data_IF_761706690236
#
_entry.id   IF_761706690236
#
_cell.length_a   1.000
_cell.length_b   1.000
_cell.length_c   1.000
_cell.angle_alpha   90.00
_cell.angle_beta   90.00
_cell.angle_gamma   90.00
#
_symmetry.space_group_name_H-M   'P 1'
#
loop_
_entity.id
_entity.type
_entity.pdbx_description
1 polymer ?
#
# COMPACT_ATOMS: atom_id res chain seq x y z
N UNK A 1 75.36 -30.78 -5.38
CA UNK A 1 74.04 -30.60 -5.98
C UNK A 1 73.22 -30.25 -5.37
N UNK A 2 71.88 -29.10 -5.84
CA UNK A 2 71.01 -28.19 -5.69
C UNK A 2 70.38 -28.92 -4.24
N UNK A 3 69.86 -27.97 -3.38
CA UNK A 3 68.71 -27.04 -3.30
C UNK A 3 67.94 -26.03 -2.61
N UNK A 4 67.70 -25.28 -3.75
CA UNK A 4 67.08 -23.83 -2.76
C UNK A 4 65.93 -23.72 -1.96
N UNK A 5 65.73 -23.81 -0.76
CA UNK A 5 64.77 -24.00 0.08
C UNK A 5 63.90 -22.52 -0.33
N UNK A 6 63.04 -22.79 -0.80
CA UNK A 6 61.59 -21.64 -1.12
C UNK A 6 60.87 -21.87 -0.01
N UNK A 7 60.71 -20.73 1.14
CA UNK A 7 59.56 -20.53 1.51
C UNK A 7 58.48 -20.25 1.26
N UNK A 8 57.45 -21.53 1.12
CA UNK A 8 56.13 -21.00 0.85
C UNK A 8 55.28 -20.12 1.43
N UNK A 9 55.43 -18.92 1.41
CA UNK A 9 54.29 -17.91 2.06
C UNK A 9 53.04 -18.25 1.46
N UNK A 10 52.71 -18.89 2.95
CA UNK A 10 50.78 -19.28 2.44
C UNK A 10 50.58 -18.26 3.01
N UNK A 11 50.27 -17.43 1.28
CA UNK A 11 49.09 -16.60 2.21
C UNK A 11 47.72 -17.02 2.62
N UNK A 12 47.35 -16.50 3.59
CA UNK A 12 46.05 -16.74 4.54
C UNK A 12 45.38 -15.33 4.20
N UNK A 13 44.67 -16.02 3.27
CA UNK A 13 43.92 -14.94 2.55
C UNK A 13 42.70 -15.41 3.32
N UNK A 14 42.28 -14.18 4.33
CA UNK A 14 41.16 -14.18 5.08
C UNK A 14 39.74 -13.84 4.34
N UNK A 15 39.20 -15.05 4.07
CA UNK A 15 38.23 -15.09 3.48
C UNK A 15 36.94 -14.71 4.92
N UNK A 16 36.69 -13.86 4.54
CA UNK A 16 35.16 -13.19 5.49
C UNK A 16 34.27 -13.70 4.64
N UNK A 17 33.78 -15.15 4.58
CA UNK A 17 32.54 -15.72 3.92
C UNK A 17 31.63 -14.90 4.64
N UNK A 18 30.70 -13.97 4.41
CA UNK A 18 30.04 -13.20 5.06
C UNK A 18 28.72 -14.07 4.88
N UNK A 19 27.62 -14.26 5.75
CA UNK A 19 26.51 -14.97 5.98
C UNK A 19 25.07 -14.45 5.19
N UNK A 20 24.63 -15.48 4.65
CA UNK A 20 23.36 -14.79 3.56
C UNK A 20 22.45 -13.56 4.64
N UNK A 21 22.32 -12.74 4.26
CA UNK A 21 20.91 -12.19 5.47
C UNK A 21 19.77 -12.27 4.36
N UNK A 22 18.91 -12.49 5.56
CA UNK A 22 17.21 -13.11 5.03
C UNK A 22 16.69 -11.62 5.44
N UNK A 23 15.91 -11.25 4.32
CA UNK A 23 15.31 -9.63 4.16
C UNK A 23 14.40 -9.85 2.99
N UNK A 24 13.21 -8.75 3.11
CA UNK A 24 12.19 -8.22 1.89
C UNK A 24 12.73 -8.10 0.84
N UNK A 25 12.76 -8.71 -0.50
CA UNK A 25 12.81 -8.39 -1.92
C UNK A 25 11.77 -7.56 -2.38
N UNK A 26 11.94 -6.10 -2.28
CA UNK A 26 10.90 -5.84 -3.12
C UNK A 26 11.37 -5.48 -4.47
N UNK A 27 10.06 -5.49 -5.64
CA UNK A 27 10.75 -5.15 -6.93
C UNK A 27 10.77 -3.82 -6.92
N UNK A 28 11.72 -3.00 -7.57
CA UNK A 28 11.77 -1.63 -8.36
C UNK A 28 10.97 -1.16 -9.07
N UNK A 29 10.44 -0.44 -8.52
CA UNK A 29 9.48 0.38 -9.84
C UNK A 29 10.01 1.93 -10.72
N UNK A 30 9.75 1.98 -12.00
CA UNK A 30 10.24 3.27 -12.64
C UNK A 30 8.90 4.33 -12.53
N UNK A 31 9.63 5.95 -12.69
CA UNK A 31 8.32 6.40 -13.00
C UNK A 31 7.38 7.02 -12.27
N UNK A 32 7.92 6.73 -11.10
CA UNK A 32 7.05 7.12 -10.08
C UNK A 32 7.06 7.84 -9.21
N UNK A 33 6.37 9.29 -8.87
CA UNK A 33 6.47 10.06 -8.03
C UNK A 33 6.21 9.96 -6.08
N UNK A 34 6.71 10.54 -5.41
CA UNK A 34 6.26 10.93 -3.77
C UNK A 34 4.07 11.06 -4.03
N UNK A 35 3.86 10.65 -3.28
CA UNK A 35 2.50 11.43 -3.20
C UNK A 35 2.11 12.80 -3.12
N UNK A 36 3.24 12.92 -1.72
CA UNK A 36 3.43 14.50 -1.25
C UNK A 36 3.47 15.97 -2.50
N UNK A 37 4.62 15.18 -3.45
CA UNK A 37 5.03 15.64 -4.87
C UNK A 37 3.52 15.70 -5.72
N UNK A 38 2.92 15.33 -5.31
CA UNK A 38 1.97 14.62 -6.36
C UNK A 38 0.49 16.26 -6.36
N UNK A 39 0.14 16.58 -7.52
CA UNK A 39 -1.15 17.52 -7.54
C UNK A 39 -2.04 17.02 -8.33
N UNK A 40 -3.06 16.26 -7.48
CA UNK A 40 -4.45 15.81 -7.98
C UNK A 40 -5.06 16.91 -9.47
N UNK A 41 -5.22 18.05 -9.41
CA UNK A 41 -5.40 18.92 -10.14
C UNK A 41 -5.21 19.27 -11.81
N UNK A 42 -3.92 18.15 -11.54
CA UNK A 42 -3.40 18.19 -12.76
C UNK A 42 -3.89 16.98 -13.70
N UNK A 43 -4.92 15.91 -12.68
CA UNK A 43 -5.71 14.92 -13.65
C UNK A 43 -6.60 15.46 -14.33
N UNK A 44 -6.61 16.18 -15.40
CA UNK A 44 -7.56 16.73 -16.11
C UNK A 44 -8.74 16.01 -16.56
N UNK A 45 -8.56 14.44 -17.13
CA UNK A 45 -9.42 13.81 -17.34
C UNK A 45 -10.49 13.11 -16.47
N UNK A 46 -11.51 12.96 -16.36
CA UNK A 46 -12.52 12.20 -15.72
C UNK A 46 -12.08 10.76 -15.37
N UNK A 47 -11.76 10.17 -16.43
CA UNK A 47 -10.98 8.60 -16.79
C UNK A 47 -10.25 8.68 -15.56
N UNK A 48 -9.00 9.78 -15.93
CA UNK A 48 -7.88 10.03 -14.67
C UNK A 48 -8.09 10.00 -13.50
N UNK A 49 -8.85 10.84 -12.75
CA UNK A 49 -9.41 10.71 -11.66
C UNK A 49 -10.03 9.99 -11.05
N UNK A 50 -11.08 8.83 -12.01
CA UNK A 50 -11.59 7.94 -11.38
C UNK A 50 -10.83 6.78 -11.55
N UNK A 51 -9.04 6.70 -12.46
CA UNK A 51 -8.68 5.49 -12.11
C UNK A 51 -7.81 6.08 -10.74
N UNK A 52 -7.35 6.82 -10.47
CA UNK A 52 -6.42 7.29 -9.25
C UNK A 52 -7.94 7.03 -8.17
N UNK A 53 -8.82 7.43 -8.26
CA UNK A 53 -9.78 7.10 -6.96
C UNK A 53 -9.92 5.68 -6.76
N UNK A 54 -9.71 5.00 -7.31
CA UNK A 54 -9.99 3.15 -7.59
C UNK A 54 -8.82 2.94 -6.70
N UNK A 55 -7.28 3.03 -7.41
CA UNK A 55 -6.55 3.08 -6.60
C UNK A 55 -5.71 3.08 -5.32
N UNK A 56 -6.50 4.57 -5.04
CA UNK A 56 -6.33 5.64 -3.78
C UNK A 56 -7.33 5.09 -2.68
N UNK A 57 -8.69 4.09 -3.04
CA UNK A 57 -9.45 3.49 -2.36
C UNK A 57 -9.01 1.49 -2.37
N UNK A 58 -8.22 1.36 -3.21
CA UNK A 58 -7.50 0.02 -2.93
C UNK A 58 -6.32 -0.03 -1.62
N UNK A 59 -5.86 0.88 -1.77
CA UNK A 59 -4.52 1.76 -1.03
C UNK A 59 -4.90 1.59 0.56
N UNK A 60 -5.93 2.98 0.92
CA UNK A 60 -6.96 2.89 2.02
C UNK A 60 -7.35 1.17 2.26
N UNK A 61 -7.91 0.74 1.64
CA UNK A 61 -8.44 -0.95 2.26
C UNK A 61 -7.21 -1.72 2.39
N UNK A 62 -5.87 -1.81 1.97
CA UNK A 62 -4.84 -2.32 2.30
C UNK A 62 -4.30 -2.00 3.43
N UNK A 63 -3.95 -0.42 3.56
CA UNK A 63 -3.55 -0.07 5.07
C UNK A 63 -4.23 -0.39 6.14
N UNK A 64 -5.56 -0.21 6.22
CA UNK A 64 -6.75 -0.37 7.22
C UNK A 64 -6.59 -1.60 7.41
N UNK A 65 -6.33 -3.07 6.78
CA UNK A 65 -6.34 -4.24 6.82
C UNK A 65 -5.25 -4.95 7.58
N UNK A 66 -4.48 -3.89 7.46
CA UNK A 66 -3.32 -4.55 8.04
C UNK A 66 -2.58 -3.67 9.27
N UNK A 67 -3.48 -2.90 9.38
CA UNK A 67 -3.05 -1.72 10.34
C UNK A 67 -1.69 -0.85 10.38
N UNK A 68 -1.53 -0.48 9.06
CA UNK A 68 -0.34 0.02 9.03
C UNK A 68 0.49 0.99 9.86
N UNK A 69 0.82 1.37 10.28
CA UNK A 69 1.11 2.25 11.51
C UNK A 69 2.08 3.46 11.09
N UNK A 70 2.97 3.33 9.69
CA UNK A 70 3.77 4.12 9.18
C UNK A 70 3.39 4.06 7.59
N UNK A 71 2.35 5.21 7.75
CA UNK A 71 2.04 5.66 6.46
C UNK A 71 1.75 7.12 6.62
N UNK A 72 3.21 7.74 5.95
CA UNK A 72 2.85 8.93 5.64
C UNK A 72 2.04 8.89 4.10
N UNK A 73 2.33 10.90 3.88
CA UNK A 73 2.23 11.02 2.06
C UNK A 73 3.37 10.29 1.91
N UNK A 74 4.79 10.25 2.24
CA UNK A 74 6.00 10.49 1.23
C UNK A 74 6.05 8.70 1.29
N UNK A 75 5.54 7.21 2.06
CA UNK A 75 4.93 6.43 1.75
C UNK A 75 4.87 5.75 0.93
N UNK A 76 3.93 6.52 -0.19
CA UNK A 76 3.14 5.64 -1.68
C UNK A 76 3.88 6.35 -2.76
N UNK A 77 3.57 5.96 -2.89
CA UNK A 77 3.94 6.76 -4.78
C UNK A 77 3.18 6.78 -5.78
N UNK A 78 2.80 7.30 -7.06
CA UNK A 78 1.70 7.81 -7.62
C UNK A 78 2.41 7.53 -9.57
N UNK A 79 2.30 7.19 -10.25
CA UNK A 79 2.55 7.07 -11.43
C UNK A 79 1.50 7.46 -11.72
N UNK A 80 1.72 9.26 -12.94
CA UNK A 80 0.63 9.51 -13.86
C UNK A 80 1.20 10.04 -15.05
N UNK A 81 0.44 10.05 -16.10
CA UNK A 81 1.18 10.94 -17.47
C UNK A 81 0.49 12.49 -17.24
N UNK A 82 1.38 13.40 -17.25
CA UNK A 82 1.09 14.69 -17.44
C UNK A 82 0.92 15.07 -19.07
N UNK A 83 -0.63 14.94 -19.03
CA UNK A 83 -1.03 16.00 -20.60
C UNK A 83 -0.98 17.24 -20.95
N UNK A 84 -0.07 17.76 -20.94
CA UNK A 84 0.17 19.02 -21.39
C UNK A 84 -1.26 19.57 -21.64
N UNK A 85 -1.28 20.93 -20.27
CA UNK A 85 -2.52 21.64 -20.73
C UNK A 85 -2.45 22.43 -21.54
N UNK A 86 -3.40 21.94 -22.35
CA UNK A 86 -3.38 23.05 -23.89
C UNK A 86 -3.18 24.70 -23.67
N UNK A 87 -3.96 25.28 -22.64
CA UNK A 87 -3.82 26.29 -22.28
C UNK A 87 -2.38 26.98 -21.48
N UNK A 88 -1.43 26.03 -21.33
CA UNK A 88 0.08 26.58 -20.86
C UNK A 88 1.03 26.85 -21.71
N UNK A 89 0.53 27.77 -22.42
CA UNK A 89 1.94 28.20 -23.70
C UNK A 89 2.73 29.29 -22.60
N UNK A 90 3.96 28.21 -22.61
CA UNK A 90 5.47 28.89 -21.50
C UNK A 90 5.46 30.62 -22.55
N UNK A 91 5.25 31.23 -21.75
CA UNK A 91 5.61 32.82 -22.17
C UNK A 91 7.42 32.45 -22.65
N UNK A 92 7.92 32.62 -23.70
CA UNK A 92 8.87 32.88 -24.58
C UNK A 92 9.51 34.34 -24.01
N UNK A 93 10.40 34.16 -23.11
CA UNK A 93 10.99 35.75 -23.19
C UNK A 93 11.46 35.57 -24.60
N UNK A 94 10.98 37.02 -24.49
CA UNK A 94 11.74 37.25 -26.67
C UNK A 94 12.93 38.17 -26.52
N UNK A 95 14.12 37.65 -26.35
CA UNK A 95 15.48 38.29 -26.68
C UNK A 95 15.32 38.27 -28.40
N UNK A 96 15.51 39.34 -28.77
CA UNK A 96 15.56 39.76 -29.98
C UNK A 96 16.88 39.38 -30.29
N UNK A 97 16.82 38.79 -31.63
CA UNK A 97 17.86 38.93 -32.81
C UNK A 97 17.30 38.07 -34.02
N UNK A 98 16.75 39.41 -34.80
CA UNK A 98 16.65 39.38 -36.32
C UNK A 98 17.79 38.59 -37.48
N UNK A 99 17.50 37.70 -38.16
CA UNK A 99 18.07 37.34 -39.32
C UNK A 99 17.78 35.94 -40.08
N UNK A 100 17.23 35.55 -40.94
CA UNK A 100 16.77 35.74 -42.62
C UNK A 100 15.86 34.91 -43.10
N UNK A 101 15.49 35.26 -44.33
CA UNK A 101 14.25 33.66 -44.96
C UNK A 101 15.32 32.92 -45.64
N UNK A 102 15.01 31.43 -46.06
CA UNK A 102 14.23 31.12 -47.41
C UNK A 102 13.29 29.56 -46.98
N UNK A 103 12.50 29.52 -47.88
CA UNK A 103 12.13 28.45 -48.24
C UNK A 103 10.99 27.90 -47.98
N UNK A 104 10.16 27.11 -48.90
CA UNK A 104 9.08 26.34 -49.08
C UNK A 104 8.72 25.05 -48.84
N UNK A 105 7.81 24.22 -48.28
CA UNK A 105 6.99 23.36 -48.61
C UNK A 105 6.09 22.65 -47.75
N UNK A 106 5.24 22.30 -48.18
CA UNK A 106 4.06 21.22 -47.49
C UNK A 106 4.23 20.24 -47.05
N UNK A 107 3.54 19.14 -46.44
CA UNK A 107 3.42 18.28 -45.81
C UNK A 107 2.44 17.91 -44.98
N UNK A 108 1.60 17.75 -44.83
CA UNK A 108 0.36 16.71 -44.38
C UNK A 108 0.71 15.64 -44.08
N UNK A 109 1.09 14.50 -42.76
CA UNK A 109 0.35 13.29 -42.29
C UNK A 109 0.75 12.84 -41.66
N UNK A 110 -0.51 12.35 -40.91
CA UNK A 110 -0.18 11.25 -39.88
C UNK A 110 -0.63 11.39 -38.17
N UNK A 111 -1.43 11.89 -37.84
CA UNK A 111 -2.19 10.70 -37.16
C UNK A 111 -1.96 9.37 -36.31
N UNK A 112 -1.09 9.68 -35.24
CA UNK A 112 -0.86 8.69 -34.83
C UNK A 112 -1.57 8.51 -33.47
N UNK A 113 -3.02 7.88 -33.37
CA UNK A 113 -3.73 7.68 -33.06
C UNK A 113 -2.68 6.52 -31.61
N UNK A 114 -2.16 7.15 -30.68
CA UNK A 114 -1.46 6.29 -29.50
C UNK A 114 -2.62 6.33 -28.76
N UNK A 115 -3.06 5.17 -28.18
CA UNK A 115 -4.00 4.62 -27.27
C UNK A 115 -3.37 5.28 -25.79
N UNK A 116 -3.11 6.64 -25.40
CA UNK A 116 -2.57 6.59 -24.40
C UNK A 116 -3.53 5.86 -23.33
N UNK A 117 -3.09 5.03 -22.48
CA UNK A 117 -3.22 4.42 -21.43
C UNK A 117 -3.50 5.30 -20.26
N UNK A 118 -4.40 6.49 -20.12
CA UNK A 118 -4.00 7.46 -18.86
C UNK A 118 -4.53 7.16 -17.60
N UNK A 119 -3.52 6.39 -16.96
CA UNK A 119 -4.04 5.91 -16.04
C UNK A 119 -3.55 6.41 -15.06
N UNK A 120 -3.56 6.58 -13.41
CA UNK A 120 -3.26 6.67 -12.57
C UNK A 120 -3.12 5.48 -12.04
N UNK A 121 -1.58 5.04 -11.64
CA UNK A 121 -1.15 3.86 -10.82
C UNK A 121 -0.55 4.09 -9.25
N UNK A 122 -1.36 3.48 -8.47
CA UNK A 122 -0.83 3.86 -7.29
C UNK A 122 -0.03 2.75 -6.94
N UNK A 123 1.31 2.82 -6.05
CA UNK A 123 2.29 2.11 -5.68
C UNK A 123 2.55 2.25 -4.17
N UNK A 124 3.02 1.38 -3.34
CA UNK A 124 2.59 0.79 -2.26
C UNK A 124 4.29 0.72 -1.61
N UNK A 125 5.10 1.25 -0.94
CA UNK A 125 5.97 1.35 -0.59
C UNK A 125 6.65 0.44 1.03
N UNK A 126 5.82 0.71 1.83
CA UNK A 126 5.59 0.41 3.22
C UNK A 126 5.86 -0.87 3.25
N UNK A 127 7.30 -1.81 3.89
CA UNK A 127 7.24 -2.92 4.15
C UNK A 127 7.38 -2.96 5.60
N UNK A 128 7.24 -1.94 6.83
CA UNK A 128 7.32 -2.01 7.98
C UNK A 128 5.75 -1.97 8.09
N UNK A 129 4.83 -3.52 8.06
CA UNK A 129 3.76 -3.60 8.74
C UNK A 129 3.86 -4.10 10.21
N UNK A 130 4.09 -3.59 11.33
CA UNK A 130 4.76 -4.35 12.04
C UNK A 130 3.39 -4.03 12.99
N UNK A 131 2.41 -5.26 13.71
CA UNK A 131 1.44 -5.83 14.03
C UNK A 131 2.12 -5.65 15.81
N UNK A 132 3.28 -5.49 15.66
CA UNK A 132 4.43 -5.37 16.95
C UNK A 132 3.60 -4.00 17.66
N UNK A 133 3.39 -4.00 18.81
CA UNK A 133 2.30 -3.17 19.50
C UNK A 133 4.03 -2.19 19.88
N UNK A 134 4.02 -0.78 18.76
CA UNK A 134 4.61 0.08 18.92
C UNK A 134 4.15 0.72 20.09
N UNK A 135 5.22 0.94 21.32
CA UNK A 135 5.30 1.63 21.98
C UNK A 135 5.38 3.21 21.86
N UNK A 136 4.76 4.13 22.37
CA UNK A 136 5.01 5.91 22.28
C UNK A 136 4.92 6.67 21.09
N UNK A 137 3.73 7.63 20.58
CA UNK A 137 3.85 8.56 19.85
C UNK A 137 2.02 8.83 20.06
N UNK A 138 2.14 10.04 20.36
CA UNK A 138 0.82 11.24 20.42
C UNK A 138 -0.26 11.00 19.71
N UNK A 139 -1.13 10.96 19.75
CA UNK A 139 -2.51 11.61 19.33
C UNK A 139 -3.06 11.55 17.51
N UNK A 140 -1.63 10.78 17.07
CA UNK A 140 -1.82 11.00 15.36
C UNK A 140 -2.12 9.89 14.94
N UNK A 141 -4.16 9.96 14.22
CA UNK A 141 -4.32 8.84 13.34
C UNK A 141 -3.23 8.12 12.25
N UNK A 142 -2.55 7.12 12.51
CA UNK A 142 -1.44 6.40 11.18
C UNK A 142 -1.96 6.56 10.01
N UNK A 143 -2.86 6.82 9.73
CA UNK A 143 -2.90 7.01 8.31
C UNK A 143 -3.03 8.53 7.69
N UNK A 144 -1.89 8.51 7.12
CA UNK A 144 -1.58 10.15 6.39
C UNK A 144 -2.63 10.61 5.42
N UNK A 145 -2.92 9.67 4.86
CA UNK A 145 -4.17 9.65 3.09
C UNK A 145 -5.61 10.34 3.88
N UNK A 146 -5.88 9.73 5.48
CA UNK A 146 -7.12 10.52 5.54
C UNK A 146 -7.23 12.21 5.40
N UNK A 147 -6.10 12.65 5.63
CA UNK A 147 -6.23 14.04 5.22
C UNK A 147 -6.61 14.91 3.92
N UNK A 148 -6.57 13.66 3.16
CA UNK A 148 -6.67 14.58 1.36
C UNK A 148 -8.06 14.35 1.42
N UNK A 149 -8.42 15.28 0.80
CA UNK A 149 -9.95 15.67 0.14
C UNK A 149 -10.39 14.65 -0.02
N UNK A 150 -9.56 13.54 -1.34
CA UNK A 150 -10.12 12.43 -1.97
C UNK A 150 -10.30 11.53 -0.64
N UNK A 151 -10.01 11.49 0.74
CA UNK A 151 -10.55 10.73 1.20
C UNK A 151 -11.94 11.50 2.37
N UNK A 152 -12.57 12.20 1.73
CA UNK A 152 -13.70 12.54 2.58
C UNK A 152 -14.96 12.10 1.68
N UNK A 153 -14.55 11.31 -0.01
CA UNK A 153 -15.22 10.99 -0.40
C UNK A 153 -16.00 9.76 -0.32
N UNK A 154 -17.23 9.25 -0.02
CA UNK A 154 -17.76 8.03 0.08
C UNK A 154 -16.56 6.49 -0.83
N UNK A 155 -16.27 5.40 -0.55
CA UNK A 155 -16.07 4.22 -1.53
C UNK A 155 -16.65 4.21 -2.32
N UNK A 156 -16.46 4.38 -3.44
CA UNK A 156 -17.40 3.97 -4.73
C UNK A 156 -17.94 2.92 -4.91
N UNK A 157 -18.79 2.32 -5.59
CA UNK A 157 -19.48 0.91 -5.69
C UNK A 157 -18.94 -0.09 -6.74
N UNK A 158 -18.42 0.59 -7.53
CA UNK A 158 -17.10 -0.48 -7.91
C UNK A 158 -16.12 -1.13 -6.90
N UNK A 159 -15.21 0.02 -6.18
CA UNK A 159 -14.51 -0.62 -4.96
C UNK A 159 -15.69 -1.64 -4.41
N UNK A 160 -16.58 -1.53 -3.37
CA UNK A 160 -17.57 -2.02 -3.18
C UNK A 160 -18.18 -3.55 -3.79
N UNK A 161 -17.79 -3.05 -4.73
CA UNK A 161 -18.66 -5.04 -5.56
C UNK A 161 -17.51 -5.72 -5.97
N UNK A 162 -16.10 -5.43 -6.29
CA UNK A 162 -14.88 -5.49 -6.50
C UNK A 162 -14.44 -6.65 -5.01
N UNK A 163 -14.53 -5.89 -3.79
CA UNK A 163 -14.22 -6.21 -2.64
C UNK A 163 -14.62 -7.12 -1.57
N UNK A 164 -16.01 -6.39 -1.64
CA UNK A 164 -17.08 -6.83 -0.50
C UNK A 164 -17.21 -7.97 -0.50
N UNK A 165 -17.57 -9.05 -1.60
CA UNK A 165 -18.03 -10.37 -1.81
C UNK A 165 -16.49 -11.71 -0.62
N UNK A 166 -15.51 -10.81 -1.35
CA UNK A 166 -13.91 -11.84 -0.58
C UNK A 166 -14.33 -11.33 1.25
N UNK A 167 -13.99 -9.54 1.16
CA UNK A 167 -14.18 -8.93 2.85
C UNK A 167 -15.40 -9.48 3.42
N UNK A 168 -16.63 -10.04 3.34
CA UNK A 168 -17.51 -10.49 3.75
C UNK A 168 -17.83 -12.34 3.99
N UNK A 169 -16.87 -12.87 3.06
CA UNK A 169 -16.75 -14.56 3.21
C UNK A 169 -15.70 -14.84 4.11
N UNK A 170 -15.99 -14.94 5.30
CA UNK A 170 -15.13 -15.51 6.47
C UNK A 170 -14.31 -16.44 6.02
N UNK A 171 -14.56 -17.48 5.26
CA UNK A 171 -13.70 -18.56 4.68
C UNK A 171 -12.67 -17.91 3.97
N UNK A 172 -12.91 -17.47 3.15
CA UNK A 172 -11.78 -16.46 2.37
C UNK A 172 -10.53 -15.44 3.45
N UNK A 173 -11.07 -15.13 4.60
CA UNK A 173 -10.26 -14.35 5.04
C UNK A 173 -9.81 -15.21 5.83
N UNK A 174 -10.34 -16.60 6.46
CA UNK A 174 -9.60 -17.68 6.94
C UNK A 174 -7.95 -18.14 6.42
N UNK A 175 -8.34 -18.03 4.99
CA UNK A 175 -7.79 -18.71 3.84
C UNK A 175 -6.29 -17.96 4.08
N UNK A 176 -6.69 -16.37 3.90
CA UNK A 176 -5.23 -15.39 4.35
C UNK A 176 -4.71 -15.34 5.86
N UNK A 177 -5.67 -16.09 6.72
CA UNK A 177 -4.90 -15.81 8.34
C UNK A 177 -4.07 -17.29 7.92
N UNK A 178 -4.61 -18.54 7.55
CA UNK A 178 -3.65 -19.77 7.33
C UNK A 178 -2.50 -19.15 6.18
N UNK A 179 -2.33 -18.84 5.56
CA UNK A 179 -1.44 -18.20 4.05
C UNK A 179 0.14 -17.05 5.41
N UNK A 180 -0.63 -16.40 6.43
CA UNK A 180 -0.22 -15.48 6.98
C UNK A 180 1.02 -16.33 7.92
N UNK A 181 0.11 -17.20 8.29
CA UNK A 181 0.71 -18.38 9.57
C UNK A 181 2.12 -19.13 8.72
N UNK A 182 1.78 -19.68 8.02
CA UNK A 182 2.80 -19.90 6.96
C UNK A 182 3.54 -19.06 6.24
N UNK A 183 3.51 -18.24 6.48
CA UNK A 183 4.61 -16.97 6.06
C UNK A 183 5.53 -16.55 7.33
N UNK A 184 4.57 -16.35 8.44
CA UNK A 184 5.40 -16.32 9.58
C UNK A 184 5.81 -16.73 10.41
N UNK A 185 5.77 -18.21 10.05
CA UNK A 185 6.64 -19.40 10.61
C UNK A 185 8.36 -19.41 10.15
N UNK A 186 8.28 -18.76 9.98
CA UNK A 186 9.71 -18.90 8.56
C UNK A 186 10.98 -18.07 9.88
N UNK A 187 10.40 -17.38 10.22
CA UNK A 187 10.76 -16.74 11.55
C UNK A 187 11.45 -17.19 13.05
N UNK A 188 12.33 -17.42 13.01
CA UNK A 188 12.79 -17.96 14.57
C UNK A 188 11.83 -17.86 15.63
N UNK A 189 11.93 -16.80 15.76
CA UNK A 189 10.94 -15.73 17.06
C UNK A 189 9.52 -15.83 17.13
N UNK A 190 8.76 -16.86 15.59
CA UNK A 190 7.49 -16.79 15.62
C UNK A 190 6.59 -17.40 16.97
N UNK A 191 5.58 -16.52 17.52
CA UNK A 191 4.69 -16.72 18.88
C UNK A 191 3.18 -16.97 18.66
N UNK A 192 2.71 -17.84 18.32
CA UNK A 192 1.20 -18.36 17.94
C UNK A 192 0.73 -17.53 18.92
N UNK A 193 0.76 -17.13 20.24
CA UNK A 193 0.04 -16.15 21.00
C UNK A 193 0.09 -14.55 20.49
N UNK A 194 1.13 -13.96 19.16
CA UNK A 194 1.00 -12.39 19.07
C UNK A 194 0.60 -12.99 18.03
N UNK A 195 0.71 -13.84 16.91
CA UNK A 195 -0.03 -14.03 16.03
C UNK A 195 -0.96 -14.08 16.05
N UNK A 196 -1.84 -14.79 16.74
CA UNK A 196 -3.35 -14.67 17.21
C UNK A 196 -3.93 -13.13 17.56
N UNK A 197 -3.12 -12.61 18.24
CA UNK A 197 -3.49 -11.21 18.62
C UNK A 197 -3.40 -10.33 17.29
N UNK A 198 -2.33 -10.56 16.59
CA UNK A 198 -2.50 -9.63 15.17
C UNK A 198 -3.28 -10.16 14.53
N UNK A 199 -4.02 -11.46 14.42
CA UNK A 199 -5.24 -11.67 13.46
C UNK A 199 -6.56 -11.48 14.06
N UNK A 200 -6.51 -11.06 15.55
CA UNK A 200 -7.75 -10.46 16.15
C UNK A 200 -7.97 -9.36 15.57
N UNK A 201 -6.90 -8.29 15.11
CA UNK A 201 -6.58 -6.74 15.13
C UNK A 201 -7.14 -7.06 13.72
N UNK A 202 -6.71 -7.81 12.66
CA UNK A 202 -6.96 -7.71 10.91
C UNK A 202 -7.97 -8.27 11.19
N UNK A 203 -9.08 -8.80 11.52
CA UNK A 203 -10.33 -9.37 11.69
C UNK A 203 -11.38 -8.77 12.14
N UNK A 204 -10.79 -7.24 13.19
CA UNK A 204 -11.65 -6.41 14.14
C UNK A 204 -11.86 -5.32 12.33
N UNK A 205 -10.39 -5.32 11.84
CA UNK A 205 -10.39 -4.09 10.71
C UNK A 205 -11.21 -4.39 9.56
N UNK A 206 -11.31 -5.57 9.10
CA UNK A 206 -12.20 -5.80 8.09
C UNK A 206 -13.58 -5.80 8.11
N UNK A 207 -13.95 -6.13 9.69
CA UNK A 207 -15.34 -5.70 9.96
C UNK A 207 -15.95 -4.72 9.78
N UNK A 208 -14.99 -3.73 10.18
CA UNK A 208 -15.17 -1.89 9.88
C UNK A 208 -15.43 -1.72 8.68
N UNK A 209 -14.90 -2.08 7.81
CA UNK A 209 -14.18 -1.98 6.53
C UNK A 209 -15.83 -2.69 5.95
N UNK A 210 -16.60 -3.79 6.50
CA UNK A 210 -17.65 -4.53 5.92
C UNK A 210 -18.96 -3.35 6.39
N UNK A 211 -18.46 -2.71 7.53
CA UNK A 211 -19.82 -1.87 8.15
C UNK A 211 -19.56 -0.50 7.21
N UNK A 212 -18.67 0.29 6.79
CA UNK A 212 -18.21 1.46 6.37
C UNK A 212 -18.68 1.19 5.07
N UNK A 213 -18.72 -0.08 4.17
CA UNK A 213 -19.51 -0.13 2.70
C UNK A 213 -20.55 -0.16 2.85
N UNK A 214 -21.39 -0.75 3.48
CA UNK A 214 -22.74 -1.14 4.02
C UNK A 214 -23.12 0.23 4.57
N UNK A 215 -22.84 1.20 5.22
CA UNK A 215 -23.14 2.62 6.00
C UNK A 215 -23.17 3.43 4.20
N UNK A 216 -21.90 3.12 3.40
CA UNK A 216 -21.18 4.23 2.56
C UNK A 216 -20.40 5.41 2.75
N UNK A 217 -19.74 5.15 3.98
CA UNK A 217 -18.78 5.72 4.67
C UNK A 217 -17.37 6.03 3.55
N UNK A 218 -17.11 7.18 3.85
CA UNK A 218 -16.05 7.64 3.31
C UNK A 218 -14.24 7.14 4.23
N UNK A 219 -13.17 6.87 3.20
CA UNK A 219 -12.25 6.51 3.76
C UNK A 219 -11.43 7.38 5.67
N UNK A 220 -12.05 8.44 5.55
CA UNK A 220 -12.32 9.42 6.71
C UNK A 220 -12.84 8.86 7.29
N UNK A 221 -14.03 8.59 7.34
CA UNK A 221 -14.69 8.41 8.11
C UNK A 221 -14.60 6.97 9.18
N UNK A 222 -14.23 5.55 7.97
CA UNK A 222 -13.35 4.36 8.06
C UNK A 222 -12.41 4.96 9.25
N UNK A 223 -11.37 5.59 9.17
CA UNK A 223 -10.33 5.68 9.79
C UNK A 223 -10.78 6.23 11.27
N UNK A 224 -11.56 6.95 11.44
CA UNK A 224 -12.61 7.07 12.77
C UNK A 224 -13.48 6.54 13.62
N UNK A 225 -13.16 5.27 12.58
CA UNK A 225 -14.51 4.28 13.25
C UNK A 225 -13.70 3.63 14.73
N UNK A 226 -14.19 3.40 15.53
CA UNK A 226 -13.79 2.66 16.64
C UNK A 226 -13.17 1.56 16.49
N UNK A 227 -11.93 1.13 17.10
CA UNK A 227 -11.03 -0.33 16.78
C UNK A 227 -12.51 -1.50 17.42
N UNK A 228 -12.35 -2.36 16.37
CA UNK A 228 -12.53 -3.70 16.62
C UNK A 228 -11.62 -4.42 16.42
N UNK A 229 -12.11 -5.67 17.59
CA UNK A 229 -10.52 -6.63 17.93
C UNK A 229 -12.04 -8.33 17.99
N UNK A 230 -11.30 -9.08 16.78
CA UNK A 230 -12.42 -10.03 17.22
C UNK A 230 -11.67 -11.43 16.84
N UNK A 231 -12.07 -12.12 18.16
CA UNK A 231 -12.16 -13.62 18.63
C UNK A 231 -13.01 -14.69 17.48
N UNK A 232 -11.75 -15.65 17.66
CA UNK A 232 -13.05 -17.00 17.00
C UNK A 232 -13.11 -17.94 18.13
N UNK A 233 -14.49 -17.95 18.20
CA UNK A 233 -14.70 -18.73 18.93
C UNK A 233 -14.24 -20.04 18.88
N UNK A 234 -13.43 -20.51 20.04
CA UNK A 234 -12.65 -22.10 19.91
C UNK A 234 -13.71 -23.08 20.13
N UNK A 235 -15.18 -23.12 20.77
CA UNK A 235 -16.11 -23.73 21.45
C UNK A 235 -16.74 -24.35 19.97
N UNK A 236 -16.67 -23.94 18.87
CA UNK A 236 -17.82 -24.26 17.82
C UNK A 236 -16.52 -25.18 16.78
N UNK A 237 -16.62 -26.38 17.10
CA UNK A 237 -15.57 -27.35 15.87
C UNK A 237 -16.29 -27.40 14.84
N UNK A 238 -16.60 -26.20 13.95
CA UNK A 238 -17.17 -26.42 12.85
C UNK A 238 -16.23 -26.23 11.48
N UNK A 239 -16.22 -26.90 10.81
CA UNK A 239 -15.46 -27.39 9.32
C UNK A 239 -15.37 -25.75 8.68
N UNK A 240 -13.93 -25.21 8.19
CA UNK A 240 -14.08 -24.27 7.58
C UNK A 240 -14.91 -23.66 6.00
N UNK A 241 -15.76 -24.83 5.60
CA UNK A 241 -16.50 -24.34 4.59
C UNK A 241 -17.85 -23.85 5.20
N UNK A 242 -18.20 -23.80 6.48
CA UNK A 242 -19.39 -23.47 7.57
C UNK A 242 -18.78 -22.13 7.87
N UNK A 243 -18.06 -21.81 8.08
CA UNK A 243 -17.73 -20.67 8.95
C UNK A 243 -18.84 -19.24 8.44
N UNK A 244 -18.72 -18.05 9.78
CA UNK A 244 -19.81 -17.45 9.80
C UNK A 244 -19.18 -16.09 10.19
N UNK A 245 -19.24 -14.98 10.27
CA UNK A 245 -18.92 -14.01 11.05
C UNK A 245 -19.10 -13.98 12.71
N UNK A 246 -20.86 -14.66 12.53
CA UNK A 246 -21.39 -14.94 13.91
C UNK A 246 -20.61 -15.54 14.68
N UNK A 247 -19.60 -16.42 14.40
CA UNK A 247 -18.74 -17.04 15.06
C UNK A 247 -17.62 -16.91 15.65
N UNK A 248 -17.40 -15.56 15.14
CA UNK A 248 -16.39 -14.33 16.14
C UNK A 248 -16.92 -13.63 17.22
N UNK A 249 -16.31 -13.28 18.11
CA UNK A 249 -16.63 -12.51 19.45
C UNK A 249 -15.69 -11.31 19.39
N UNK A 250 -16.72 -10.20 19.62
CA UNK A 250 -15.19 -8.74 20.46
C UNK A 250 -14.81 -9.48 21.35
N UNK A 251 -13.74 -8.55 21.15
CA UNK A 251 -13.32 -9.47 22.41
C UNK A 251 -13.32 -8.56 23.83
N UNK A 252 -13.50 -8.97 24.75
CA UNK A 252 -14.19 -8.11 25.99
C UNK A 252 -12.82 -7.40 26.33
N UNK A 253 -12.71 -6.21 26.59
CA UNK A 253 -11.71 -5.28 26.41
C UNK A 253 -11.12 -5.58 28.36
N UNK A 254 -10.52 -5.63 29.08
CA UNK A 254 -10.19 -5.95 30.40
C UNK A 254 -9.72 -4.50 30.71
N UNK A 255 -9.44 -3.63 29.23
CA UNK A 255 -8.91 -2.51 29.75
C UNK A 255 -8.51 -1.85 28.13
N UNK A 256 -8.76 -0.52 28.91
CA UNK A 256 -8.28 0.67 27.30
C UNK A 256 -7.14 0.12 26.98
N UNK A 257 -7.27 -0.10 25.41
CA UNK A 257 -6.01 -0.08 24.76
C UNK A 257 -5.08 1.20 25.28
N UNK A 258 -3.93 0.87 25.64
CA UNK A 258 -2.94 1.55 26.35
C UNK A 258 -2.37 2.75 24.92
N UNK A 259 -3.24 2.55 23.73
CA UNK A 259 -2.85 3.82 22.93
C UNK A 259 -4.33 4.87 23.15
N UNK A 260 -4.73 5.03 23.98
CA UNK A 260 -6.44 6.08 24.51
C UNK A 260 -5.37 6.62 25.95
N UNK A 261 -4.10 6.41 25.89
CA UNK A 261 -3.90 7.12 27.25
C UNK A 261 -2.69 8.29 26.43
#
# INVERSE_FOLDING_TARGET
>A
MSSVNAEKQTMVGCQHETDDKIGSMQKFVNGYVSATEFDYDRLVTVAAKRAFRAEFERLVILDYIIRNTDRGSDNWLIKYEDVPNPRYVPSLDTTKSQESADDTALANSNNSKGKGNNQAVVANLSEKSSTAAAQGATSTNPFGWMYLKEAKVPFSDETKQILGPYLRNITFVEQIVESLRQLFKIDSDYKNTIFDKQMTVMRGQILNINNAFKQNFSPYQLARMTPLFMIRDLSQNEPKSRLRWSMYKKAKRKREPWFNR
#
